data_IF_240111118057
#
_entry.id   IF_240111118057
#
_cell.length_a   1.000
_cell.length_b   1.000
_cell.length_c   1.000
_cell.angle_alpha   90.00
_cell.angle_beta   90.00
_cell.angle_gamma   90.00
#
_symmetry.space_group_name_H-M   'P 1'
#
loop_
_entity.id
_entity.type
_entity.pdbx_description
1 polymer ?
#
# COMPACT_ATOMS: atom_id res chain seq x y z
N UNK A 1 26.51 -1.79 -22.75
CA UNK A 1 25.16 -0.66 -22.81
C UNK A 1 24.27 -1.49 -21.76
N UNK A 2 24.28 -1.25 -20.31
CA UNK A 2 22.81 -2.04 -19.58
C UNK A 2 22.03 -1.17 -19.69
N UNK A 3 20.66 -1.76 -19.64
CA UNK A 3 19.76 -0.63 -19.86
C UNK A 3 19.56 -0.14 -18.37
N UNK A 4 19.23 1.39 -18.68
CA UNK A 4 19.21 2.31 -17.48
C UNK A 4 18.01 2.14 -16.49
N UNK A 5 17.09 1.27 -16.83
CA UNK A 5 15.90 1.07 -16.30
C UNK A 5 15.90 -0.40 -15.02
N UNK A 6 16.88 -1.13 -15.33
CA UNK A 6 17.30 -2.42 -14.38
C UNK A 6 17.61 -1.80 -13.15
N UNK A 7 18.82 -0.93 -13.51
CA UNK A 7 19.24 -0.28 -12.12
C UNK A 7 18.74 0.69 -11.75
N UNK A 8 17.56 1.48 -12.12
CA UNK A 8 16.52 2.32 -11.30
C UNK A 8 15.89 1.34 -10.68
N UNK A 9 15.21 0.54 -11.15
CA UNK A 9 14.48 -1.11 -10.50
C UNK A 9 15.57 -1.70 -8.48
N UNK A 10 16.41 -1.90 -9.34
CA UNK A 10 17.60 -2.34 -7.95
C UNK A 10 17.80 -1.22 -7.21
N UNK A 11 17.76 0.13 -7.38
CA UNK A 11 17.98 1.12 -6.35
C UNK A 11 17.33 1.02 -5.52
N UNK A 12 15.74 1.02 -6.11
CA UNK A 12 14.82 1.47 -5.36
C UNK A 12 14.60 -0.20 -4.52
N UNK A 13 14.59 -1.39 -4.48
CA UNK A 13 14.12 -2.31 -3.88
C UNK A 13 15.34 -2.09 -2.97
N UNK A 14 16.58 -1.97 -3.02
CA UNK A 14 17.55 -1.84 -1.88
C UNK A 14 17.14 -0.59 -1.08
N UNK A 15 16.55 0.82 -1.11
CA UNK A 15 15.91 1.31 -0.43
C UNK A 15 14.92 0.98 0.10
N UNK A 16 13.66 0.60 -0.19
CA UNK A 16 12.71 0.15 0.19
C UNK A 16 12.94 -1.30 1.13
N UNK A 17 14.29 -1.86 1.09
CA UNK A 17 14.75 -2.68 2.41
C UNK A 17 15.73 -2.39 3.25
N UNK A 18 16.22 -1.23 2.75
CA UNK A 18 16.73 -0.58 4.59
C UNK A 18 15.69 0.31 4.97
N UNK A 19 14.55 1.15 4.35
CA UNK A 19 13.25 1.47 4.98
C UNK A 19 12.62 0.31 6.28
N UNK A 20 12.78 -1.24 5.65
CA UNK A 20 11.72 -1.95 6.63
C UNK A 20 12.80 -2.62 7.51
N UNK A 21 13.99 -2.58 6.99
CA UNK A 21 15.37 -2.97 8.15
C UNK A 21 15.05 -2.19 9.50
N UNK A 22 14.72 -0.65 9.46
CA UNK A 22 15.37 0.13 10.10
C UNK A 22 13.86 0.63 10.74
N UNK A 23 12.57 0.56 10.39
CA UNK A 23 11.84 1.02 11.00
C UNK A 23 10.56 -0.54 11.13
N UNK A 24 11.05 -1.64 10.84
CA UNK A 24 9.99 -2.98 10.50
C UNK A 24 8.88 -3.29 9.07
N UNK A 25 8.87 -4.26 9.45
CA UNK A 25 7.81 -4.90 8.36
C UNK A 25 6.46 -4.01 8.29
N UNK A 26 6.50 -3.19 7.26
CA UNK A 26 4.98 -2.85 7.04
C UNK A 26 4.91 -0.99 7.05
N UNK A 27 6.16 -0.89 7.11
CA UNK A 27 6.87 0.47 7.16
C UNK A 27 6.51 0.94 5.83
N UNK A 28 7.04 0.69 4.84
CA UNK A 28 6.72 1.16 3.56
C UNK A 28 6.02 0.11 2.56
N UNK A 29 5.33 -0.02 1.87
CA UNK A 29 4.98 -1.38 1.01
C UNK A 29 4.05 -0.66 0.15
N UNK A 30 4.53 -1.34 -1.39
CA UNK A 30 3.11 -1.06 -2.88
C UNK A 30 1.16 -0.54 -2.54
N UNK A 31 1.45 0.17 -2.95
CA UNK A 31 -0.22 0.39 -2.88
C UNK A 31 -0.90 -0.65 -3.65
N UNK A 32 -1.83 -1.52 -3.24
CA UNK A 32 -2.20 -2.78 -3.73
C UNK A 32 -1.24 -3.81 -3.39
N UNK A 33 -0.34 -3.93 -2.65
CA UNK A 33 0.04 -5.32 -2.58
C UNK A 33 -0.38 -5.95 -1.62
N UNK A 34 -1.56 -5.64 -1.00
CA UNK A 34 -2.27 -6.25 -0.25
C UNK A 34 -3.48 -6.70 -0.86
N UNK A 35 -4.18 -8.23 -0.83
CA UNK A 35 -5.23 -8.24 -0.95
C UNK A 35 -6.63 -7.07 -0.84
N UNK A 36 -7.22 -6.57 -1.81
CA UNK A 36 -8.15 -5.82 -1.51
C UNK A 36 -9.07 -6.61 -0.67
N UNK A 37 -9.22 -5.86 1.01
CA UNK A 37 -9.56 -6.23 2.00
C UNK A 37 -10.94 -5.12 1.48
N UNK A 38 -12.21 -5.61 2.42
CA UNK A 38 -13.17 -4.60 2.50
C UNK A 38 -12.78 -3.14 3.17
N UNK A 39 -13.09 -2.09 2.85
CA UNK A 39 -13.04 -0.73 3.53
C UNK A 39 -14.27 -1.20 4.92
N UNK A 40 -13.60 -1.52 6.46
CA UNK A 40 -14.62 -1.55 7.35
C UNK A 40 -15.40 -0.59 7.47
N UNK A 41 -16.89 -0.12 7.56
CA UNK A 41 -17.55 0.98 7.84
C UNK A 41 -18.69 0.62 8.95
N UNK A 42 -18.59 2.03 9.43
CA UNK A 42 -19.34 1.48 11.02
C UNK A 42 -21.23 2.38 10.59
N UNK A 43 -22.37 1.14 10.66
CA UNK A 43 -23.46 1.25 10.31
C UNK A 43 -23.77 2.65 11.13
N UNK A 44 -24.41 3.71 10.63
CA UNK A 44 -24.91 4.69 10.95
C UNK A 44 -26.29 4.57 11.83
N UNK A 45 -26.85 3.02 11.44
CA UNK A 45 -27.74 3.61 11.91
C UNK A 45 -29.08 3.83 11.47
N UNK A 46 -29.43 4.93 10.49
CA UNK A 46 -29.75 4.87 8.96
C UNK A 46 -29.56 4.34 7.89
N UNK A 47 -30.24 3.44 7.47
CA UNK A 47 -29.98 2.85 5.83
C UNK A 47 -30.28 3.93 4.96
N UNK A 48 -31.19 4.63 4.63
CA UNK A 48 -31.21 5.68 4.00
C UNK A 48 -29.73 6.44 3.87
N UNK A 49 -29.09 6.74 5.09
CA UNK A 49 -27.76 7.72 5.07
C UNK A 49 -26.74 6.84 5.14
N UNK A 50 -26.59 5.32 5.31
CA UNK A 50 -25.98 4.25 4.72
C UNK A 50 -25.58 3.96 3.45
N UNK A 51 -26.37 3.52 2.71
CA UNK A 51 -26.50 3.97 1.18
C UNK A 51 -25.93 5.22 0.28
N UNK A 52 -26.32 6.52 1.43
CA UNK A 52 -26.19 8.01 0.61
C UNK A 52 -24.36 7.82 0.92
N UNK A 53 -23.70 7.12 1.64
CA UNK A 53 -22.26 7.20 1.75
C UNK A 53 -21.60 6.17 1.07
N UNK A 54 -22.19 5.02 -0.06
CA UNK A 54 -21.60 4.82 -0.81
C UNK A 54 -21.08 3.46 -0.58
#
# INVERSE_FOLDING_TARGET
>A
MVPAEKNKVSSVDNALNQIQRQFGKGSIMRLGSREAELVPAIPTGSLSLDIALG
#
